data_IF_801078829859
#
_entry.id   IF_801078829859
#
_cell.length_a   1.000
_cell.length_b   1.000
_cell.length_c   1.000
_cell.angle_alpha   90.00
_cell.angle_beta   90.00
_cell.angle_gamma   90.00
#
_symmetry.space_group_name_H-M   'P 1'
#
loop_
_entity.id
_entity.type
_entity.pdbx_description
1 polymer ?
#
# COMPACT_ATOMS: atom_id res chain seq x y z
N UNK A 1 -31.13 -6.16 -8.03
CA UNK A 1 -30.39 -6.97 -7.24
C UNK A 1 -28.99 -7.92 -7.78
N UNK A 2 -27.82 -6.59 -7.29
CA UNK A 2 -27.30 -5.73 -6.64
C UNK A 2 -26.57 -5.19 -7.49
N UNK A 3 -26.97 -3.58 -7.25
CA UNK A 3 -26.06 -2.47 -8.05
C UNK A 3 -26.00 -1.26 -6.73
N UNK A 4 -25.72 -1.38 -5.96
CA UNK A 4 -25.75 -0.58 -4.55
C UNK A 4 -24.31 -0.55 -3.64
N UNK A 5 -23.32 -0.83 -4.34
CA UNK A 5 -22.47 -0.80 -3.48
C UNK A 5 -22.30 0.29 -2.41
N UNK A 6 -21.58 -0.18 -1.25
CA UNK A 6 -22.05 0.78 0.16
C UNK A 6 -21.56 2.53 -0.24
N UNK A 7 -22.29 3.14 0.51
CA UNK A 7 -22.49 4.81 0.07
C UNK A 7 -21.10 5.47 0.09
N UNK A 8 -19.62 5.03 0.48
CA UNK A 8 -18.25 5.25 0.29
C UNK A 8 -17.91 4.62 -1.20
N UNK A 9 -18.36 4.07 -1.38
CA UNK A 9 -17.46 3.48 -2.79
C UNK A 9 -18.73 4.45 -3.98
N UNK A 10 -19.82 4.78 -3.32
CA UNK A 10 -20.52 6.02 -4.12
C UNK A 10 -19.64 7.30 -4.63
N UNK A 11 -19.78 7.63 -2.97
CA UNK A 11 -18.79 9.00 -3.44
C UNK A 11 -17.13 9.32 -3.84
N UNK A 12 -16.92 7.81 -3.14
CA UNK A 12 -15.37 7.65 -4.05
C UNK A 12 -15.54 7.86 -5.26
N UNK A 13 -16.48 7.39 -6.04
CA UNK A 13 -16.52 6.98 -7.36
C UNK A 13 -16.87 8.63 -8.15
N UNK A 14 -17.63 9.30 -7.70
CA UNK A 14 -17.99 10.55 -8.10
C UNK A 14 -16.75 11.67 -7.61
N UNK A 15 -16.40 11.60 -6.15
CA UNK A 15 -15.14 12.32 -6.02
C UNK A 15 -13.93 11.78 -7.67
N UNK A 16 -13.78 10.47 -7.58
CA UNK A 16 -12.97 10.53 -8.83
C UNK A 16 -13.52 11.00 -10.25
N UNK A 17 -14.80 11.00 -10.57
CA UNK A 17 -15.24 11.28 -11.76
C UNK A 17 -15.05 12.82 -11.99
N UNK A 18 -15.41 13.26 -10.60
CA UNK A 18 -15.23 14.93 -10.70
C UNK A 18 -13.91 15.45 -11.19
N UNK A 19 -12.80 14.54 -10.74
CA UNK A 19 -11.23 15.19 -10.37
C UNK A 19 -11.05 14.91 -12.36
N UNK A 20 -10.99 13.55 -12.98
CA UNK A 20 -10.90 13.46 -13.79
C UNK A 20 -11.77 14.39 -15.45
N UNK A 21 -13.08 15.08 -14.91
CA UNK A 21 -13.41 16.17 -15.21
C UNK A 21 -12.88 17.29 -15.62
N UNK A 22 -12.56 17.86 -14.29
CA UNK A 22 -12.02 18.85 -13.72
C UNK A 22 -10.71 19.06 -14.60
N UNK A 23 -9.82 17.89 -14.57
CA UNK A 23 -8.61 17.70 -15.47
C UNK A 23 -8.48 17.76 -17.30
N UNK A 24 -9.50 17.03 -17.38
CA UNK A 24 -9.69 17.35 -18.59
C UNK A 24 -10.33 18.51 -19.08
N UNK A 25 -11.13 19.42 -18.28
CA UNK A 25 -11.14 20.76 -18.92
C UNK A 25 -9.72 21.73 -18.40
N UNK A 26 -9.63 21.37 -17.67
CA UNK A 26 -7.87 22.20 -17.71
C UNK A 26 -6.62 22.06 -18.72
N UNK A 27 -7.14 21.08 -19.36
CA UNK A 27 -5.83 20.66 -20.07
C UNK A 27 -6.36 20.71 -21.62
N UNK A 28 -7.45 21.14 -22.10
CA UNK A 28 -8.32 21.24 -23.36
C UNK A 28 -8.43 20.07 -24.10
N UNK A 29 -8.29 18.87 -23.29
CA UNK A 29 -8.39 17.55 -24.12
C UNK A 29 -9.30 17.24 -24.37
N UNK A 30 -10.67 18.17 -24.57
CA UNK A 30 -12.00 17.76 -25.08
C UNK A 30 -12.75 18.22 -26.14
N UNK A 31 -11.54 19.03 -27.01
CA UNK A 31 -11.74 19.53 -28.08
C UNK A 31 -11.37 18.42 -29.81
N UNK A 32 -10.87 16.69 -29.17
CA UNK A 32 -10.81 16.07 -30.35
C UNK A 32 -11.27 14.37 -29.81
N UNK A 33 -12.36 14.58 -29.29
CA UNK A 33 -12.97 13.37 -29.40
C UNK A 33 -14.11 12.47 -30.09
N UNK A 34 -12.70 12.29 -31.27
CA UNK A 34 -13.74 11.56 -32.19
C UNK A 34 -14.58 10.89 -32.28
N UNK A 35 -16.36 10.86 -32.29
CA UNK A 35 -16.99 10.54 -32.14
C UNK A 35 -17.26 9.01 -33.25
N UNK A 36 -16.84 8.28 -33.11
CA UNK A 36 -17.06 6.88 -33.73
C UNK A 36 -17.48 5.94 -32.77
N UNK A 37 -18.89 5.60 -33.69
CA UNK A 37 -19.68 4.41 -32.56
C UNK A 37 -19.74 3.60 -32.19
N UNK A 38 -18.24 3.26 -31.27
CA UNK A 38 -18.35 1.87 -30.83
C UNK A 38 -18.33 2.59 -28.87
N UNK A 39 -19.41 2.01 -28.78
CA UNK A 39 -19.72 2.09 -27.23
C UNK A 39 -19.01 0.29 -26.18
N UNK A 40 -17.39 0.94 -26.00
CA UNK A 40 -17.24 0.00 -25.40
C UNK A 40 -17.61 -0.41 -24.00
N UNK A 41 -17.31 -1.70 -23.23
CA UNK A 41 -17.84 -1.76 -21.75
C UNK A 41 -16.84 -0.79 -21.20
N UNK A 42 -17.12 0.52 -20.06
CA UNK A 42 -15.94 0.81 -19.42
C UNK A 42 -15.07 0.02 -18.46
N UNK A 43 -14.73 -1.09 -18.77
CA UNK A 43 -14.33 -2.14 -18.11
C UNK A 43 -13.21 -2.38 -19.34
N UNK A 44 -13.52 -2.44 -20.49
CA UNK A 44 -12.44 -3.15 -21.96
C UNK A 44 -11.80 -1.86 -22.47
N UNK A 45 -11.97 -0.74 -22.02
CA UNK A 45 -11.53 0.63 -22.12
C UNK A 45 -10.75 0.82 -21.10
N UNK A 46 -10.87 0.53 -19.55
CA UNK A 46 -9.82 0.67 -18.42
C UNK A 46 -8.91 -0.33 -18.68
N UNK A 47 -9.31 -1.88 -19.31
CA UNK A 47 -8.40 -2.78 -19.19
C UNK A 47 -7.06 -2.43 -20.51
N UNK A 48 -7.65 -1.85 -21.56
CA UNK A 48 -6.62 -1.35 -23.28
C UNK A 48 -5.61 -0.15 -21.79
N UNK A 49 -6.03 0.91 -21.25
CA UNK A 49 -5.36 1.67 -20.84
C UNK A 49 -4.05 1.43 -19.88
N UNK A 50 -4.72 0.52 -19.06
CA UNK A 50 -3.58 -0.21 -18.09
C UNK A 50 -2.66 -1.33 -19.17
N UNK A 51 -3.08 -1.89 -20.27
CA UNK A 51 -2.03 -2.71 -20.69
C UNK A 51 -0.81 -1.79 -21.25
N UNK A 52 -1.36 -0.46 -21.92
CA UNK A 52 -0.54 0.28 -22.59
C UNK A 52 0.58 0.84 -21.72
N UNK A 53 0.00 1.58 -20.35
CA UNK A 53 1.21 1.50 -19.33
C UNK A 53 1.93 0.73 -18.63
N UNK A 54 1.19 -0.51 -18.49
CA UNK A 54 1.83 -1.51 -18.10
C UNK A 54 2.98 -2.07 -19.59
N UNK A 55 2.95 -2.18 -20.47
CA UNK A 55 3.58 -2.40 -21.52
C UNK A 55 4.80 -0.86 -21.80
N UNK A 56 4.74 0.58 -21.43
CA UNK A 56 5.46 1.47 -21.06
C UNK A 56 6.57 0.87 -20.20
N UNK A 57 5.72 0.70 -18.92
CA UNK A 57 6.47 0.06 -17.79
C UNK A 57 7.95 -0.92 -18.41
N UNK A 58 7.25 -2.31 -18.92
CA UNK A 58 8.54 -3.09 -19.05
C UNK A 58 9.52 -2.62 -20.44
N UNK A 59 9.13 -1.91 -21.44
CA UNK A 59 9.59 -1.74 -22.22
C UNK A 59 10.91 -0.79 -22.47
N UNK A 60 11.45 -0.64 -21.16
CA UNK A 60 12.98 0.05 -21.08
C UNK A 60 12.88 0.72 -19.93
N UNK A 61 12.01 1.81 -19.94
CA UNK A 61 12.15 2.82 -18.94
C UNK A 61 10.83 3.17 -18.30
N UNK A 62 11.11 3.23 -16.61
CA UNK A 62 9.52 3.09 -16.00
C UNK A 62 9.10 4.72 -16.04
N UNK A 63 9.96 5.36 -16.19
CA UNK A 63 9.48 7.04 -16.27
C UNK A 63 8.58 7.41 -17.64
N UNK A 64 8.76 6.34 -18.72
CA UNK A 64 7.86 6.74 -19.97
C UNK A 64 6.60 5.96 -19.26
N UNK A 65 6.00 5.65 -18.34
CA UNK A 65 4.89 5.24 -18.29
C UNK A 65 4.34 6.19 -17.22
N UNK A 66 4.45 6.98 -16.61
CA UNK A 66 4.46 8.79 -16.45
C UNK A 66 3.66 9.20 -17.43
N UNK A 67 4.77 9.31 -18.26
CA UNK A 67 4.59 10.56 -19.54
C UNK A 67 3.57 9.91 -20.37
N UNK A 68 3.00 8.59 -20.58
CA UNK A 68 2.12 8.03 -21.10
C UNK A 68 0.56 8.11 -20.28
N UNK A 69 0.67 7.32 -19.41
CA UNK A 69 -0.35 7.97 -18.45
C UNK A 69 -0.75 9.50 -18.66
N UNK A 70 -0.19 10.24 -18.43
CA UNK A 70 -0.06 12.08 -18.88
C UNK A 70 -0.57 11.97 -20.16
N UNK A 71 -0.21 11.53 -20.91
CA UNK A 71 -0.57 11.28 -22.70
C UNK A 71 -2.01 10.93 -23.06
N UNK A 72 -2.29 9.61 -22.04
CA UNK A 72 -3.98 9.51 -21.90
C UNK A 72 -4.70 10.00 -21.16
N UNK A 73 -4.35 11.28 -20.62
CA UNK A 73 -5.54 12.08 -19.75
C UNK A 73 -5.86 11.87 -18.83
N UNK A 74 -4.74 10.81 -17.92
CA UNK A 74 -5.01 10.48 -16.71
C UNK A 74 -4.84 11.82 -15.53
N UNK A 75 -5.27 11.63 -14.37
CA UNK A 75 -4.93 13.08 -13.75
C UNK A 75 -4.10 12.74 -12.88
N UNK A 76 -2.81 12.69 -13.24
CA UNK A 76 -1.46 12.92 -12.15
C UNK A 76 -0.74 14.34 -11.69
N UNK A 77 -0.39 14.32 -10.86
CA UNK A 77 0.46 15.36 -10.86
C UNK A 77 1.87 15.40 -11.68
N UNK A 78 1.57 16.74 -12.78
CA UNK A 78 2.82 16.38 -14.09
C UNK A 78 3.99 17.14 -13.31
N UNK A 79 4.16 17.78 -11.92
CA UNK A 79 5.58 17.90 -11.45
C UNK A 79 6.12 17.12 -11.04
N UNK A 80 6.01 15.62 -12.01
CA UNK A 80 6.61 14.05 -11.36
C UNK A 80 7.02 13.98 -13.17
N UNK A 81 8.15 13.98 -13.19
CA UNK A 81 8.34 13.80 -14.60
C UNK A 81 9.02 11.70 -14.65
N UNK A 82 9.88 11.97 -13.59
CA UNK A 82 10.04 10.28 -13.06
C UNK A 82 9.70 9.77 -11.72
N UNK A 83 9.73 8.10 -12.24
CA UNK A 83 10.04 7.78 -10.58
C UNK A 83 10.70 8.03 -9.33
N UNK A 84 11.93 8.48 -9.68
CA UNK A 84 13.14 9.44 -9.35
C UNK A 84 12.57 10.64 -8.51
N UNK A 85 11.21 11.59 -8.98
CA UNK A 85 11.06 12.51 -8.26
C UNK A 85 9.95 12.03 -7.30
N UNK A 86 9.57 10.90 -7.40
CA UNK A 86 8.52 10.92 -6.22
C UNK A 86 9.35 10.98 -4.54
N UNK A 87 10.75 11.21 -5.08
CA UNK A 87 11.76 11.90 -3.55
C UNK A 87 11.42 13.50 -3.47
N UNK A 88 10.98 13.90 -4.62
CA UNK A 88 10.36 15.45 -4.60
C UNK A 88 8.95 15.37 -4.32
N UNK A 89 8.22 14.58 -4.91
CA UNK A 89 6.80 14.80 -4.30
C UNK A 89 6.77 14.46 -3.08
N UNK A 90 7.53 13.37 -1.73
CA UNK A 90 7.73 13.36 -0.63
C UNK A 90 8.26 14.25 0.53
N UNK A 91 9.08 15.48 -0.47
CA UNK A 91 9.13 16.85 0.14
C UNK A 91 7.87 18.33 -0.25
N UNK A 92 7.03 17.78 -1.06
CA UNK A 92 5.66 18.68 -1.13
C UNK A 92 4.36 18.89 -0.77
N UNK A 93 4.10 17.21 -1.26
CA UNK A 93 2.94 16.25 -0.23
C UNK A 93 2.80 15.80 0.67
N UNK A 94 4.31 15.85 1.61
CA UNK A 94 4.38 15.91 2.82
C UNK A 94 3.62 16.60 3.56
N UNK A 95 2.05 16.57 3.97
CA UNK A 95 2.27 17.52 5.35
C UNK A 95 3.25 17.53 6.49
N UNK A 96 3.08 18.94 6.58
CA UNK A 96 3.85 18.84 8.01
C UNK A 96 3.55 18.23 8.98
N UNK A 97 3.86 16.63 8.95
CA UNK A 97 3.14 16.02 9.93
C UNK A 97 4.46 16.39 10.99
N UNK A 98 4.28 17.69 11.74
CA UNK A 98 4.14 17.45 13.11
C UNK A 98 4.12 15.74 13.93
N UNK A 99 5.14 15.27 14.24
CA UNK A 99 5.60 14.43 15.80
C UNK A 99 5.34 15.62 15.81
N UNK A 100 4.48 16.58 16.93
CA UNK A 100 4.18 16.96 18.10
C UNK A 100 3.90 16.01 18.91
N UNK A 101 5.65 14.96 19.81
CA UNK A 101 5.21 14.85 20.48
C UNK A 101 4.74 15.95 21.26
N UNK A 102 3.67 15.35 21.73
CA UNK A 102 2.05 16.14 22.68
C UNK A 102 2.78 15.86 23.78
N UNK A 103 3.75 16.45 24.36
CA UNK A 103 4.41 16.43 25.50
C UNK A 103 3.51 16.49 27.31
N UNK A 104 2.00 16.04 26.31
CA UNK A 104 1.09 16.18 27.59
C UNK A 104 0.31 15.10 27.57
N UNK A 105 0.31 14.12 26.88
CA UNK A 105 -0.87 13.16 26.59
C UNK A 105 -0.04 11.82 26.70
N UNK A 106 -0.33 11.36 27.86
CA UNK A 106 0.12 9.86 28.99
C UNK A 106 -0.50 8.62 27.73
N UNK A 107 -1.08 8.75 26.85
CA UNK A 107 -1.57 7.51 25.91
C UNK A 107 -0.25 7.12 25.21
N UNK A 108 0.69 7.12 25.62
CA UNK A 108 1.61 5.75 25.20
C UNK A 108 2.33 6.10 23.29
N UNK A 109 3.04 7.15 23.54
CA UNK A 109 3.62 7.65 22.31
C UNK A 109 5.14 6.46 22.76
N UNK A 110 5.48 5.28 21.22
CA UNK A 110 6.43 4.49 20.82
C UNK A 110 7.84 5.64 21.72
N UNK A 111 8.34 4.90 22.75
CA UNK A 111 9.15 5.55 23.23
C UNK A 111 10.84 5.77 22.30
N UNK A 112 11.55 6.86 22.13
CA UNK A 112 12.62 6.75 21.48
C UNK A 112 13.45 5.37 21.31
N UNK A 113 13.31 4.96 22.10
CA UNK A 113 14.38 4.09 22.74
C UNK A 113 13.85 2.78 21.93
N UNK A 114 12.29 2.44 21.85
CA UNK A 114 11.48 1.52 20.85
C UNK A 114 11.42 1.66 19.83
N UNK A 115 11.16 3.05 18.78
CA UNK A 115 11.80 3.19 17.85
C UNK A 115 13.41 3.29 17.19
N UNK A 116 13.97 3.47 18.13
CA UNK A 116 15.42 2.87 17.49
C UNK A 116 15.72 1.54 17.57
N UNK A 117 15.00 0.54 18.64
CA UNK A 117 15.00 -0.71 18.20
C UNK A 117 14.05 -1.43 16.96
N UNK A 118 13.20 -0.59 17.10
CA UNK A 118 12.22 -1.25 15.32
C UNK A 118 13.47 -0.92 14.19
N UNK A 119 14.16 0.02 14.24
CA UNK A 119 14.76 0.51 13.56
C UNK A 119 15.94 -0.20 13.57
N UNK A 120 16.80 -0.63 14.29
CA UNK A 120 17.95 -1.37 13.80
C UNK A 120 17.33 -3.08 13.56
N UNK A 121 15.79 -3.22 14.28
CA UNK A 121 15.71 -5.13 13.74
C UNK A 121 14.95 -4.91 12.25
N UNK A 122 14.40 -4.04 12.08
CA UNK A 122 13.96 -4.02 10.12
C UNK A 122 15.57 -3.68 9.89
N UNK A 123 16.60 -2.56 9.90
CA UNK A 123 17.57 -2.82 8.93
C UNK A 123 18.19 -4.07 9.18
N UNK A 124 18.21 -4.83 10.25
CA UNK A 124 18.82 -6.34 10.31
C UNK A 124 18.33 -7.08 9.62
N UNK A 125 16.90 -7.63 9.42
CA UNK A 125 16.22 -7.93 8.69
C UNK A 125 16.02 -7.54 7.47
N UNK A 126 16.00 -6.27 6.69
CA UNK A 126 15.49 -5.45 5.73
C UNK A 126 17.02 -5.21 4.98
N UNK A 127 18.39 -5.16 5.39
CA UNK A 127 19.59 -3.80 4.86
C UNK A 127 18.71 -2.46 5.02
N UNK A 128 17.23 -2.34 5.30
CA UNK A 128 16.72 -0.84 4.82
C UNK A 128 17.74 0.22 6.24
N UNK A 129 18.04 1.51 5.57
CA UNK A 129 18.13 2.75 6.57
C UNK A 129 17.34 3.31 6.72
N UNK A 130 16.08 3.89 7.61
CA UNK A 130 15.21 4.94 7.31
C UNK A 130 16.16 6.24 7.10
N UNK A 131 15.68 7.15 6.08
CA UNK A 131 16.50 8.57 6.24
C UNK A 131 15.51 9.27 7.02
N UNK A 132 14.02 8.61 7.08
CA UNK A 132 12.98 9.19 8.78
C UNK A 132 12.65 8.14 9.30
N UNK A 133 13.15 8.70 10.49
CA UNK A 133 12.49 7.20 11.57
C UNK A 133 10.86 8.12 11.82
N UNK A 134 10.35 9.28 11.63
CA UNK A 134 8.96 9.64 11.98
C UNK A 134 8.32 8.47 11.33
N UNK A 135 8.77 7.85 9.60
CA UNK A 135 8.02 7.00 9.11
C UNK A 135 7.62 5.45 9.84
N UNK A 136 8.97 5.32 10.57
CA UNK A 136 9.13 4.14 11.02
C UNK A 136 8.12 3.97 12.36
N UNK A 137 7.74 4.83 13.23
CA UNK A 137 6.89 5.30 13.93
C UNK A 137 5.69 5.38 13.95
N UNK A 138 5.17 5.87 12.54
CA UNK A 138 3.82 6.15 12.53
C UNK A 138 3.38 4.50 11.42
N UNK A 139 4.41 3.96 10.80
CA UNK A 139 4.07 2.04 10.73
C UNK A 139 3.09 1.23 11.60
N UNK A 140 3.88 0.73 12.30
CA UNK A 140 3.76 0.09 13.69
C UNK A 140 2.47 0.64 14.22
N UNK A 141 1.95 1.83 14.22
CA UNK A 141 1.29 2.82 15.04
C UNK A 141 -0.51 2.45 14.56
N UNK A 142 -1.23 1.59 15.11
CA UNK A 142 -2.66 1.37 14.99
C UNK A 142 -3.11 2.94 14.49
N UNK A 143 -4.56 2.78 13.67
CA UNK A 143 -5.51 3.56 13.41
C UNK A 143 -6.13 4.45 14.59
N UNK A 144 -5.97 4.03 15.24
CA UNK A 144 -6.55 4.51 17.10
C UNK A 144 -5.77 5.47 17.77
N UNK A 145 -4.22 5.23 17.09
CA UNK A 145 -3.12 5.68 17.92
C UNK A 145 -2.33 6.73 16.93
N UNK A 146 -2.61 6.57 15.84
CA UNK A 146 -1.77 7.54 14.39
C UNK A 146 -3.05 8.97 14.57
N UNK A 147 -1.70 9.86 14.95
CA UNK A 147 -2.53 11.21 15.17
C UNK A 147 -3.78 11.79 13.82
N UNK A 148 -3.22 11.28 12.65
CA UNK A 148 -3.44 11.79 11.62
C UNK A 148 -4.14 10.74 10.14
N UNK A 149 -4.28 9.51 11.33
CA UNK A 149 -4.22 8.30 9.63
C UNK A 149 -3.49 8.29 8.79
N UNK A 150 -1.58 8.37 9.30
CA UNK A 150 -0.68 8.56 8.45
C UNK A 150 -0.85 7.13 8.31
N UNK A 151 -1.03 6.23 9.64
CA UNK A 151 -0.62 4.63 9.37
C UNK A 151 -1.23 4.07 7.58
N UNK A 152 -2.89 4.30 7.57
CA UNK A 152 -3.67 4.07 6.87
C UNK A 152 -2.95 4.60 5.22
N UNK A 153 -2.27 5.28 5.05
CA UNK A 153 -2.01 5.97 3.98
C UNK A 153 -0.70 5.05 3.63
N UNK A 154 -0.23 5.07 4.90
CA UNK A 154 1.04 3.83 4.54
C UNK A 154 0.87 2.23 4.75
N UNK A 155 0.15 1.76 4.73
CA UNK A 155 -0.93 0.87 4.21
C UNK A 155 -1.28 0.80 3.07
N UNK A 156 -2.28 2.27 2.54
CA UNK A 156 -2.50 1.97 1.53
C UNK A 156 -1.29 2.00 0.27
N UNK A 157 -0.56 2.67 0.52
CA UNK A 157 0.93 2.97 -0.43
C UNK A 157 1.36 1.44 -0.44
N UNK A 158 1.69 1.14 0.41
CA UNK A 158 2.28 -0.13 0.46
C UNK A 158 1.64 -1.10 0.23
N UNK A 159 0.18 -1.12 0.25
CA UNK A 159 -0.20 -2.23 -0.95
C UNK A 159 0.16 -2.20 -2.21
N UNK A 160 -0.19 -1.23 -2.43
CA UNK A 160 0.13 -0.70 -4.33
C UNK A 160 1.75 -1.34 -4.33
N UNK A 161 1.99 -0.65 -3.50
CA UNK A 161 3.98 -1.13 -4.16
C UNK A 161 4.35 -2.15 -4.13
N UNK A 162 3.64 -3.40 -3.16
CA UNK A 162 3.83 -4.41 -3.00
C UNK A 162 3.04 -5.28 -4.26
N UNK A 163 1.80 -4.88 -4.90
CA UNK A 163 1.33 -5.37 -6.02
C UNK A 163 2.14 -5.35 -7.48
N UNK A 164 2.62 -4.08 -7.72
CA UNK A 164 3.48 -3.52 -8.14
C UNK A 164 4.45 -4.26 -8.44
N UNK A 165 5.11 -4.89 -7.39
CA UNK A 165 6.28 -5.38 -7.27
C UNK A 165 6.58 -6.82 -7.52
N UNK A 166 5.28 -7.47 -6.65
CA UNK A 166 4.83 -8.93 -7.51
C UNK A 166 3.91 -9.07 -9.00
N UNK A 167 3.42 -8.01 -9.42
CA UNK A 167 3.33 -7.84 -10.60
C UNK A 167 4.39 -7.84 -11.64
N UNK A 168 5.34 -7.05 -11.58
CA UNK A 168 7.08 -6.94 -12.45
C UNK A 168 6.87 -8.39 -11.96
N UNK A 169 7.39 -9.03 -11.16
CA UNK A 169 7.78 -10.20 -10.67
C UNK A 169 6.97 -11.48 -12.11
N UNK A 170 5.75 -11.54 -11.25
CA UNK A 170 5.11 -12.13 -12.51
C UNK A 170 5.28 -12.01 -13.64
N UNK A 171 5.30 -10.86 -14.23
CA UNK A 171 5.29 -10.77 -15.80
C UNK A 171 6.73 -11.30 -16.18
N UNK A 172 7.47 -10.91 -15.51
CA UNK A 172 9.04 -11.79 -16.14
C UNK A 172 9.53 -13.08 -15.87
N UNK A 173 8.92 -13.53 -15.06
CA UNK A 173 9.11 -14.76 -14.52
C UNK A 173 8.22 -16.15 -15.21
N UNK A 174 7.07 -15.83 -15.28
CA UNK A 174 5.86 -16.76 -15.89
C UNK A 174 5.26 -15.76 -17.28
N UNK A 175 5.80 -15.71 -18.41
CA UNK A 175 5.51 -15.10 -19.44
C UNK A 175 4.26 -15.87 -20.38
N UNK A 176 4.02 -17.10 -19.84
CA UNK A 176 3.21 -17.71 -20.60
C UNK A 176 1.89 -18.13 -19.84
N UNK A 177 1.77 -17.62 -18.51
CA UNK A 177 0.81 -18.20 -17.96
C UNK A 177 -0.80 -17.09 -18.53
N UNK A 178 -1.66 -17.81 -18.43
CA UNK A 178 -2.72 -17.20 -18.10
C UNK A 178 -3.43 -16.07 -17.34
N UNK A 179 -4.04 -14.94 -17.53
CA UNK A 179 -3.93 -14.15 -16.63
C UNK A 179 -4.92 -14.03 -15.28
N UNK A 180 -5.81 -15.38 -15.21
CA UNK A 180 -6.37 -15.65 -14.10
C UNK A 180 -5.08 -16.17 -13.09
N UNK A 181 -4.45 -16.99 -13.53
CA UNK A 181 -3.23 -17.35 -12.48
C UNK A 181 -2.82 -16.17 -11.55
N UNK A 182 -2.81 -15.20 -12.35
CA UNK A 182 -1.77 -13.77 -11.63
C UNK A 182 -2.70 -13.45 -10.58
N UNK A 183 -3.95 -13.58 -10.47
CA UNK A 183 -4.91 -13.37 -9.40
C UNK A 183 -4.49 -14.25 -8.26
N UNK A 184 -4.55 -15.64 -8.37
CA UNK A 184 -4.17 -16.94 -7.38
C UNK A 184 -3.35 -16.64 -6.62
N UNK A 185 -1.84 -16.59 -7.65
CA UNK A 185 -0.53 -15.80 -7.40
C UNK A 185 -0.66 -14.97 -6.22
N UNK A 186 -0.74 -13.66 -6.62
CA UNK A 186 -1.07 -12.58 -5.65
C UNK A 186 -1.86 -13.13 -4.45
N UNK A 187 -2.90 -13.46 -4.47
CA UNK A 187 -3.94 -13.72 -3.14
C UNK A 187 -3.29 -14.71 -2.41
N UNK A 188 -2.16 -15.57 -2.86
CA UNK A 188 -1.49 -16.77 -2.06
C UNK A 188 -0.20 -15.99 -1.07
N UNK A 189 0.47 -15.04 -1.63
CA UNK A 189 1.53 -14.14 -1.32
C UNK A 189 1.18 -12.91 -0.56
N UNK A 190 0.02 -12.52 -1.00
CA UNK A 190 -0.11 -10.75 -0.55
C UNK A 190 -1.47 -10.98 0.10
N UNK A 191 -1.55 -12.05 0.87
CA UNK A 191 -2.80 -11.76 1.49
C UNK A 191 -2.54 -11.34 2.87
N UNK A 192 -3.59 -11.27 3.80
CA UNK A 192 -2.59 -10.36 5.33
C UNK A 192 -2.43 -12.03 6.45
N UNK A 193 -2.85 -13.56 6.02
CA UNK A 193 -2.54 -14.19 6.49
C UNK A 193 -1.04 -14.31 5.96
N UNK A 194 -0.77 -13.75 4.82
CA UNK A 194 0.57 -14.65 4.66
C UNK A 194 1.48 -12.91 5.02
N UNK A 195 1.04 -12.11 5.04
CA UNK A 195 1.91 -11.00 5.30
C UNK A 195 2.49 -10.92 6.44
N UNK A 196 0.75 -10.87 7.37
CA UNK A 196 0.97 -10.90 8.86
C UNK A 196 1.69 -12.34 9.05
N UNK A 197 2.14 -13.63 8.79
CA UNK A 197 2.93 -14.65 9.04
C UNK A 197 3.80 -14.21 9.05
N UNK A 198 4.29 -13.47 7.69
CA UNK A 198 6.06 -13.00 7.89
C UNK A 198 6.23 -11.86 8.18
N UNK A 199 5.18 -11.19 8.96
CA UNK A 199 5.53 -10.19 10.01
C UNK A 199 5.68 -10.72 10.98
N UNK A 200 4.99 -11.63 11.51
CA UNK A 200 5.65 -12.46 12.66
C UNK A 200 6.45 -13.25 13.34
N UNK A 201 7.02 -14.06 11.80
CA UNK A 201 8.09 -14.32 11.54
C UNK A 201 9.36 -13.93 11.89
N UNK A 202 9.39 -12.83 11.22
CA UNK A 202 10.57 -11.79 11.41
C UNK A 202 10.76 -11.40 13.17
N UNK A 203 9.56 -11.75 13.81
CA UNK A 203 9.51 -10.93 15.53
C UNK A 203 8.85 -9.61 15.10
N UNK A 204 9.04 -8.55 14.16
CA UNK A 204 8.18 -7.43 14.49
C UNK A 204 6.96 -7.26 14.75
N UNK A 205 6.20 -8.43 14.99
CA UNK A 205 4.71 -8.42 16.08
C UNK A 205 4.93 -7.49 17.27
N UNK A 206 6.38 -7.86 17.68
CA UNK A 206 6.63 -6.96 19.16
C UNK A 206 6.59 -5.86 18.91
N UNK A 207 6.86 -5.18 18.35
CA UNK A 207 6.81 -3.33 18.28
C UNK A 207 5.31 -2.87 17.66
N UNK A 208 4.30 -3.57 17.76
CA UNK A 208 3.16 -3.31 17.04
C UNK A 208 2.53 -2.44 18.40
N UNK A 209 1.89 -0.84 18.18
CA UNK A 209 1.16 -0.40 18.63
C UNK A 209 0.18 -0.19 18.45
N UNK A 210 -0.50 -0.92 19.26
CA UNK A 210 -2.39 -0.60 18.87
C UNK A 210 -2.85 0.10 19.04
N UNK A 211 -2.35 1.28 20.54
CA UNK A 211 -3.03 1.74 21.32
C UNK A 211 -4.28 1.87 22.01
N UNK A 212 -4.53 1.03 22.00
CA UNK A 212 -5.79 -0.07 21.74
C UNK A 212 -6.39 -0.79 23.47
N UNK A 213 -6.11 0.54 24.69
CA UNK A 213 -6.70 -0.13 25.58
C UNK A 213 -8.57 -0.46 25.31
N UNK A 214 -9.11 0.04 24.57
CA UNK A 214 -10.69 -0.07 24.54
C UNK A 214 -11.24 -1.31 23.56
N UNK A 215 -9.53 -2.19 23.31
CA UNK A 215 -10.44 -3.01 22.86
C UNK A 215 -9.56 -4.46 22.68
N UNK A 216 -9.56 -5.21 23.91
CA UNK A 216 -8.59 -5.71 24.38
C UNK A 216 -8.95 -7.06 24.06
N UNK A 217 -10.03 -7.93 23.41
CA UNK A 217 -9.99 -8.86 22.70
C UNK A 217 -9.56 -9.07 21.26
N UNK A 218 -9.18 -7.56 20.85
CA UNK A 218 -8.43 -7.57 19.44
C UNK A 218 -7.04 -7.86 19.77
N UNK A 219 -6.33 -7.17 20.95
CA UNK A 219 -5.33 -6.67 21.16
C UNK A 219 -5.19 -8.64 21.53
N UNK A 220 -5.28 -9.11 22.42
CA UNK A 220 -5.08 -10.59 22.78
C UNK A 220 -5.36 -11.77 21.57
N UNK A 221 -6.36 -11.34 20.69
CA UNK A 221 -6.18 -12.43 19.29
C UNK A 221 -4.90 -12.13 18.60
N UNK A 222 -4.30 -10.99 18.03
CA UNK A 222 -2.83 -10.66 17.24
C UNK A 222 -1.80 -11.19 18.12
N UNK A 223 -2.18 -10.74 19.36
CA UNK A 223 -0.70 -11.47 20.13
C UNK A 223 -0.95 -12.72 20.06
N UNK A 224 -1.77 -13.81 20.25
CA UNK A 224 -1.88 -15.08 19.97
C UNK A 224 -1.85 -15.71 18.90
N UNK A 225 -2.18 -14.77 18.21
CA UNK A 225 -1.88 -14.89 16.59
C UNK A 225 -0.29 -15.11 15.93
N UNK A 226 0.62 -14.21 16.69
CA UNK A 226 1.89 -13.95 15.97
C UNK A 226 2.68 -15.30 16.49
N UNK A 227 2.32 -15.38 18.06
CA UNK A 227 3.16 -16.81 18.99
C UNK A 227 2.78 -17.94 17.87
N UNK A 228 1.60 -17.98 17.48
CA UNK A 228 1.14 -19.40 16.85
C UNK A 228 1.86 -19.25 15.57
N UNK A 229 2.34 -18.26 15.08
CA UNK A 229 3.18 -18.27 13.88
C UNK A 229 4.86 -18.12 13.79
N UNK A 230 4.79 -17.74 15.30
CA UNK A 230 6.33 -18.25 15.61
C UNK A 230 6.51 -19.48 15.90
N UNK A 231 5.74 -19.72 16.60
CA UNK A 231 5.99 -21.48 16.78
C UNK A 231 6.07 -22.36 15.87
N UNK A 232 5.39 -22.05 15.13
CA UNK A 232 4.93 -23.25 13.83
C UNK A 232 6.22 -22.57 13.03
N UNK A 233 6.99 -21.20 12.66
CA UNK A 233 7.94 -21.37 12.55
C UNK A 233 9.42 -21.69 12.99
N UNK A 234 9.19 -21.53 13.90
CA UNK A 234 10.17 -22.53 14.80
C UNK A 234 10.73 -24.11 14.96
N UNK A 235 9.16 -24.52 14.15
CA UNK A 235 8.58 -25.90 13.86
C UNK A 235 9.04 -26.27 12.72
N UNK A 236 9.39 -25.28 11.76
CA UNK A 236 10.26 -25.52 10.31
C UNK A 236 8.60 -25.50 9.56
N UNK A 237 7.50 -24.75 9.68
CA UNK A 237 6.82 -24.75 8.93
C UNK A 237 6.59 -23.60 8.20
N UNK A 238 6.89 -23.66 6.98
CA UNK A 238 6.63 -22.35 5.90
C UNK A 238 5.74 -22.20 5.35
N UNK A 239 4.31 -23.22 5.65
CA UNK A 239 3.12 -23.03 4.41
C UNK A 239 2.35 -22.35 5.89
N UNK A 240 1.60 -20.69 5.92
CA UNK A 240 0.86 -20.28 6.63
C UNK A 240 -0.49 -20.15 6.42
N UNK A 241 -1.17 -21.38 5.13
CA UNK A 241 -2.24 -21.10 4.64
C UNK A 241 -3.37 -21.80 5.60
N UNK A 242 -4.11 -21.03 5.80
CA UNK A 242 -5.52 -21.13 7.06
C UNK A 242 -5.24 -20.69 8.41
N UNK A 243 -4.46 -19.79 8.80
CA UNK A 243 -4.28 -19.98 9.80
C UNK A 243 -5.16 -18.25 10.89
N UNK A 244 -5.90 -18.04 9.61
CA UNK A 244 -6.76 -16.84 9.52
C UNK A 244 -6.42 -15.49 10.74
N UNK A 245 -5.17 -15.07 10.40
CA UNK A 245 -4.86 -14.36 11.44
C UNK A 245 -5.42 -12.81 11.32
N UNK A 246 -5.07 -12.51 12.68
CA UNK A 246 -5.43 -10.79 12.73
C UNK A 246 -4.81 -9.86 11.76
N UNK A 247 -5.83 -8.96 11.06
CA UNK A 247 -5.79 -8.31 9.77
C UNK A 247 -4.84 -6.95 10.05
N UNK A 248 -4.55 -6.80 11.74
CA UNK A 248 -3.40 -5.61 12.39
C UNK A 248 -2.55 -6.28 11.85
N UNK A 249 -1.64 -7.60 11.76
CA UNK A 249 -0.33 -8.04 11.22
C UNK A 249 -0.06 -7.71 9.92
N UNK A 250 -1.13 -8.24 8.99
CA UNK A 250 -1.04 -7.42 7.93
C UNK A 250 -0.85 -6.40 7.20
N UNK A 251 -1.28 -5.72 7.56
CA UNK A 251 -1.61 -4.19 7.59
C UNK A 251 -0.82 -3.23 8.30
N UNK A 252 -0.02 -3.66 9.24
CA UNK A 252 1.35 -2.96 9.66
C UNK A 252 1.91 -3.69 9.04
N UNK A 253 2.63 -5.19 8.11
CA UNK A 253 3.31 -4.90 7.26
C UNK A 253 3.35 -4.07 5.72
N UNK A 254 2.34 -3.98 5.56
CA UNK A 254 1.94 -3.53 4.17
C UNK A 254 2.28 -1.71 4.61
N UNK A 255 1.78 -1.21 5.63
CA UNK A 255 2.37 0.19 6.07
C UNK A 255 3.65 0.58 6.70
N UNK A 256 4.37 -0.30 6.91
CA UNK A 256 6.17 -0.90 6.84
C UNK A 256 6.60 -0.84 5.35
N UNK A 257 6.39 -1.57 4.08
CA UNK A 257 6.49 -1.92 3.08
C UNK A 257 6.46 0.28 2.65
N UNK A 258 5.20 0.19 2.76
CA UNK A 258 5.03 2.02 2.53
C UNK A 258 5.89 3.07 2.85
N UNK A 259 6.26 2.94 3.88
CA UNK A 259 6.97 3.80 5.24
C UNK A 259 8.61 3.24 4.48
N UNK A 260 8.95 2.27 3.78
CA UNK A 260 9.95 1.84 3.32
C UNK A 260 10.29 2.60 1.85
N UNK A 261 9.16 2.53 1.37
CA UNK A 261 9.28 3.42 -0.55
C UNK A 261 9.26 4.47 -0.16
#
# INVERSE_FOLDING_TARGET
>A
LDSEGPLTTRIQNELGRSVIASYLNSTGLTENICTSERTYSDKRASDAIRRVIGAAIVSRDPDNAIKVAESLGMPIDTRVETVGDIQTIYQFYRPACRTRFIENDSRRIISDLDAANIAIEVQRRTGYCFADRDLLVQAPSHQSSSIDGSNKRLELLGDVVLEFVVALHYYHKYPGTPTNDFKSFKSSILSNDALGSLFASLGLDTFLNTGLEDDADSEIKWKEDAKTVVHLTNCGVTDWKGLRLDKVLGDTMEALVGAIF
#
